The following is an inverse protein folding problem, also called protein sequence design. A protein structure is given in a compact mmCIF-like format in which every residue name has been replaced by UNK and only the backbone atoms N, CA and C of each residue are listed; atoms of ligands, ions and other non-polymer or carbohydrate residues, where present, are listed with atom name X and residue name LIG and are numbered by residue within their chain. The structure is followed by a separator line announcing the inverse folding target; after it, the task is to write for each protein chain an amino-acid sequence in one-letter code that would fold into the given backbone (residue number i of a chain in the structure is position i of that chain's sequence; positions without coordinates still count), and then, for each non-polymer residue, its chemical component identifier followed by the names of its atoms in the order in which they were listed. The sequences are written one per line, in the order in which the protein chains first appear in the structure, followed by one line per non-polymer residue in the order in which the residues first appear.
data_IF_071026208139
#
_entry.id   IF_071026208139
#
_cell.length_a   1.000
_cell.length_b   1.000
_cell.length_c   1.000
_cell.angle_alpha   90.00
_cell.angle_beta   90.00
_cell.angle_gamma   90.00
#
_symmetry.space_group_name_H-M   'P 1'
#
loop_
_entity.id
_entity.type
_entity.pdbx_description
1 polymer ?
#
# COMPACT_ATOMS: atom_id res chain seq x y z
N UNK A 1 54.42 12.79 -32.44
CA UNK A 1 54.58 14.26 -32.59
C UNK A 1 54.45 14.81 -33.60
N UNK A 2 52.83 15.54 -33.36
CA UNK A 2 52.94 16.84 -34.03
C UNK A 2 51.19 16.77 -33.60
N UNK A 3 50.43 17.65 -32.53
CA UNK A 3 49.22 18.12 -32.33
C UNK A 3 48.78 18.90 -33.80
N UNK A 4 47.89 18.75 -33.81
CA UNK A 4 46.75 20.03 -34.24
C UNK A 4 45.06 20.38 -34.06
N UNK A 5 44.80 21.09 -33.71
CA UNK A 5 43.98 21.75 -33.15
C UNK A 5 42.07 21.66 -33.23
N UNK A 6 41.41 21.73 -32.35
CA UNK A 6 40.00 21.35 -32.52
C UNK A 6 39.52 23.00 -32.10
N UNK A 7 39.02 23.33 -33.54
CA UNK A 7 38.50 25.15 -33.73
C UNK A 7 36.74 24.72 -33.13
N UNK A 8 36.79 26.22 -32.88
CA UNK A 8 35.25 26.23 -32.12
C UNK A 8 33.99 26.60 -32.81
N UNK A 9 33.10 25.88 -32.67
CA UNK A 9 31.70 26.69 -32.95
C UNK A 9 30.49 26.06 -33.38
N UNK A 10 29.62 26.67 -32.35
CA UNK A 10 27.68 26.24 -32.68
C UNK A 10 27.19 26.27 -31.55
N UNK A 11 26.99 27.60 -31.35
CA UNK A 11 26.16 28.20 -30.29
C UNK A 11 24.51 27.76 -30.41
N UNK A 12 23.53 27.33 -29.08
CA UNK A 12 22.29 27.47 -29.06
C UNK A 12 21.97 27.45 -27.35
N UNK A 13 20.73 28.03 -27.72
CA UNK A 13 20.65 29.06 -26.34
C UNK A 13 20.02 28.71 -25.16
N UNK A 14 20.35 28.99 -24.04
CA UNK A 14 20.41 28.54 -22.80
C UNK A 14 18.95 29.36 -21.99
N UNK A 15 18.35 28.97 -22.00
CA UNK A 15 16.75 29.54 -21.31
C UNK A 15 16.74 29.07 -20.16
N UNK A 16 17.04 29.51 -18.80
CA UNK A 16 16.39 30.13 -17.88
C UNK A 16 16.69 28.32 -16.69
N UNK A 17 17.67 28.38 -16.17
CA UNK A 17 17.13 27.48 -14.64
C UNK A 17 18.17 28.05 -13.50
N UNK A 18 17.61 29.34 -12.34
CA UNK A 18 17.95 29.95 -11.71
C UNK A 18 16.96 29.36 -10.50
N UNK A 19 17.47 28.45 -9.26
CA UNK A 19 17.26 28.54 -8.17
C UNK A 19 17.67 27.17 -7.54
N UNK A 20 18.13 25.87 -7.73
CA UNK A 20 18.15 25.07 -7.97
C UNK A 20 20.07 25.06 -7.45
N UNK A 21 20.49 25.85 -8.32
CA UNK A 21 22.77 25.43 -7.42
C UNK A 21 22.84 25.92 -6.18
N UNK A 22 22.37 27.49 -6.51
CA UNK A 22 22.37 27.64 -4.49
C UNK A 22 22.49 26.87 -3.70
N UNK A 23 21.51 26.08 -3.47
CA UNK A 23 21.27 24.80 -2.09
C UNK A 23 22.00 23.84 -2.34
N UNK A 24 22.48 24.02 -3.52
CA UNK A 24 23.41 22.34 -3.23
C UNK A 24 25.10 23.07 -2.85
N UNK A 25 25.40 24.13 -3.35
CA UNK A 25 26.38 24.68 -2.72
C UNK A 25 26.32 24.60 -1.52
N UNK A 26 25.58 25.16 -0.79
CA UNK A 26 25.29 25.55 0.72
C UNK A 26 25.52 24.42 1.13
N UNK A 27 24.75 22.42 0.91
CA UNK A 27 24.85 21.61 1.68
C UNK A 27 26.17 21.06 1.40
N UNK A 28 26.94 21.36 0.57
CA UNK A 28 28.42 21.09 0.47
C UNK A 28 29.31 21.58 1.41
N UNK A 29 29.19 22.80 1.47
CA UNK A 29 29.41 23.87 2.23
C UNK A 29 29.70 22.97 3.80
N UNK A 30 28.22 22.45 4.37
CA UNK A 30 27.75 22.66 6.05
C UNK A 30 28.33 20.71 6.03
N UNK A 31 28.68 20.13 4.72
CA UNK A 31 28.98 18.74 4.95
C UNK A 31 30.76 18.85 5.20
N UNK A 32 31.60 19.22 4.49
CA UNK A 32 32.67 19.35 4.18
C UNK A 32 33.40 20.54 5.74
N UNK A 33 32.42 21.62 5.78
CA UNK A 33 33.05 22.27 7.51
C UNK A 33 33.00 21.23 8.30
N UNK A 34 31.62 20.18 8.52
CA UNK A 34 31.02 18.90 10.06
C UNK A 34 31.94 18.07 9.43
N UNK A 35 32.72 17.81 8.91
CA UNK A 35 34.29 16.72 8.54
C UNK A 35 35.36 17.68 8.81
N UNK A 36 35.85 18.68 8.68
CA UNK A 36 37.17 19.27 9.03
C UNK A 36 36.95 19.44 10.54
N UNK A 37 35.88 19.94 10.78
CA UNK A 37 35.95 20.17 12.42
C UNK A 37 35.78 19.09 13.49
N UNK A 38 35.73 17.97 13.17
CA UNK A 38 36.31 16.79 14.03
C UNK A 38 37.30 16.41 13.67
N UNK A 39 38.19 16.70 13.34
CA UNK A 39 40.06 15.92 13.09
C UNK A 39 40.63 17.48 13.78
N UNK A 40 40.55 18.69 13.85
CA UNK A 40 41.43 19.65 13.87
C UNK A 40 40.60 21.19 14.87
N UNK A 41 40.20 21.12 16.38
CA UNK A 41 39.59 22.06 17.02
C UNK A 41 39.93 23.89 16.47
N UNK A 42 41.38 23.82 16.07
CA UNK A 42 41.56 25.52 15.68
C UNK A 42 41.59 25.67 14.54
N UNK A 43 40.99 24.60 13.05
CA UNK A 43 40.54 25.30 12.13
C UNK A 43 39.45 25.95 12.28
N UNK A 44 38.49 25.06 12.98
CA UNK A 44 37.20 25.69 13.32
C UNK A 44 37.01 27.44 14.08
N UNK A 45 37.80 27.44 15.14
CA UNK A 45 38.18 29.28 15.28
C UNK A 45 38.31 29.97 14.16
N UNK A 46 39.51 29.76 13.08
CA UNK A 46 39.61 30.42 12.34
C UNK A 46 38.72 30.88 10.98
N UNK A 47 37.85 29.18 10.83
CA UNK A 47 36.73 29.86 9.72
C UNK A 47 35.57 30.48 10.00
N UNK A 48 34.98 30.62 11.55
CA UNK A 48 34.24 31.02 12.16
C UNK A 48 34.11 32.59 11.69
N UNK A 49 35.68 32.90 12.23
CA UNK A 49 35.62 34.70 11.88
C UNK A 49 35.40 35.18 10.60
N UNK A 50 35.93 33.84 9.22
CA UNK A 50 35.75 34.85 7.94
C UNK A 50 33.89 35.05 7.76
N UNK A 51 33.52 33.34 8.06
CA UNK A 51 31.88 33.24 7.90
C UNK A 51 30.93 34.93 8.25
N UNK A 52 31.35 34.98 9.44
CA UNK A 52 30.53 36.33 10.13
C UNK A 52 31.17 37.35 9.39
N UNK A 53 32.18 37.90 8.66
CA UNK A 53 32.58 39.20 8.03
C UNK A 53 31.87 39.14 6.49
N UNK A 54 31.60 38.02 6.18
CA UNK A 54 30.66 38.25 4.94
C UNK A 54 29.15 37.86 4.74
N UNK A 55 28.68 38.17 5.87
CA UNK A 55 27.09 38.23 5.83
C UNK A 55 26.61 39.87 6.39
N UNK A 56 27.19 40.69 6.71
CA UNK A 56 26.97 42.10 6.84
C UNK A 56 27.37 43.24 5.55
N UNK A 57 27.51 42.18 4.30
CA UNK A 57 27.69 43.16 3.09
C UNK A 57 25.95 43.20 1.95
N UNK A 58 24.61 43.30 2.70
CA UNK A 58 23.73 43.01 1.53
C UNK A 58 23.02 44.14 1.91
N UNK A 59 22.46 45.07 1.23
CA UNK A 59 21.21 46.65 1.37
C UNK A 59 19.76 45.41 0.98
N UNK A 60 18.82 46.31 1.68
CA UNK A 60 17.35 45.35 1.33
C UNK A 60 17.05 46.27 0.17
N UNK A 61 16.56 45.38 -1.00
CA UNK A 61 15.28 45.34 -1.95
C UNK A 61 14.26 45.87 -1.81
N UNK A 62 13.59 47.02 -2.69
CA UNK A 62 12.43 47.72 -1.91
C UNK A 62 11.54 46.79 -3.04
N UNK A 63 10.31 46.65 -2.30
CA UNK A 63 9.25 46.19 -3.65
C UNK A 63 8.05 46.68 -2.51
N UNK A 64 7.28 47.98 -3.71
CA UNK A 64 5.95 48.47 -3.45
C UNK A 64 5.32 47.51 -3.90
N UNK A 65 4.27 46.85 -3.06
CA UNK A 65 2.30 46.72 -3.80
C UNK A 65 1.70 47.12 -2.52
N UNK A 66 0.66 48.36 -2.11
CA UNK A 66 -0.28 48.65 -1.33
C UNK A 66 -1.48 47.81 -2.01
N UNK A 67 -2.21 46.96 -1.07
CA UNK A 67 -3.54 47.23 -0.74
C UNK A 67 -4.17 46.53 -0.24
N UNK A 68 -4.57 47.65 1.37
CA UNK A 68 -5.64 47.39 2.44
C UNK A 68 -7.18 47.29 2.22
N UNK A 69 -7.45 45.90 2.98
CA UNK A 69 -8.84 46.38 2.95
C UNK A 69 -8.48 45.98 4.59
N UNK A 70 -9.30 46.54 5.43
CA UNK A 70 -9.36 46.47 7.17
C UNK A 70 -10.61 46.25 6.64
N UNK A 71 -10.91 45.73 7.51
CA UNK A 71 -12.42 44.86 8.35
C UNK A 71 -12.08 44.43 9.73
N UNK A 72 -12.76 45.30 10.85
CA UNK A 72 -12.43 45.22 12.38
C UNK A 72 -12.95 44.29 12.86
N UNK A 73 -11.86 43.88 14.30
CA UNK A 73 -12.04 42.93 14.77
C UNK A 73 -12.32 43.48 16.34
N UNK A 74 -13.68 43.36 16.58
CA UNK A 74 -14.09 43.60 18.19
C UNK A 74 -13.63 42.42 19.00
N UNK A 75 -12.56 42.72 19.94
CA UNK A 75 -12.35 42.56 21.04
C UNK A 75 -13.03 41.86 22.36
N UNK A 76 -13.81 41.10 22.40
CA UNK A 76 -14.54 40.70 23.85
C UNK A 76 -13.65 39.66 24.48
N UNK A 77 -13.35 40.12 25.74
CA UNK A 77 -12.50 39.03 26.57
C UNK A 77 -13.51 38.85 27.69
N UNK A 78 -13.03 37.41 27.92
CA UNK A 78 -13.64 36.84 29.46
C UNK A 78 -14.60 36.62 30.27
N UNK A 79 -14.86 35.37 30.27
CA UNK A 79 -14.92 34.52 31.41
C UNK A 79 -14.93 32.92 31.76
N UNK A 80 -13.62 32.32 32.33
CA UNK A 80 -13.90 30.99 32.23
C UNK A 80 -14.26 31.16 33.63
N UNK A 81 -15.55 30.21 34.05
CA UNK A 81 -16.10 29.13 34.61
C UNK A 81 -15.56 27.40 34.49
N UNK A 82 -15.09 27.09 35.33
CA UNK A 82 -15.16 25.43 35.61
C UNK A 82 -15.95 25.13 36.17
N UNK A 83 -17.28 23.59 35.39
CA UNK A 83 -17.32 23.11 36.56
C UNK A 83 -17.37 21.66 35.40
N UNK A 84 -16.93 20.41 36.19
CA UNK A 84 -17.12 19.34 35.89
C UNK A 84 -18.51 18.44 35.99
N UNK A 85 -19.15 17.83 34.99
CA UNK A 85 -20.08 16.97 35.43
C UNK A 85 -19.77 16.30 34.09
N UNK A 86 -19.75 14.84 34.65
CA UNK A 86 -19.91 13.09 33.95
C UNK A 86 -21.33 13.42 33.20
N UNK A 87 -21.81 13.71 32.04
CA UNK A 87 -22.84 13.57 31.72
C UNK A 87 -23.07 12.47 30.75
N UNK A 88 -23.77 10.94 30.59
CA UNK A 88 -23.67 10.17 29.88
C UNK A 88 -24.77 10.90 28.84
N UNK A 89 -23.97 10.86 27.30
CA UNK A 89 -24.85 11.30 26.58
C UNK A 89 -25.40 9.72 25.81
N UNK A 90 -26.48 9.53 26.18
CA UNK A 90 -26.85 8.18 25.26
C UNK A 90 -27.57 9.32 23.71
N UNK A 91 -27.00 8.45 22.86
CA UNK A 91 -27.48 9.19 21.39
C UNK A 91 -28.34 8.03 21.08
N UNK A 92 -29.68 8.57 21.05
CA UNK A 92 -30.63 7.45 20.27
C UNK A 92 -30.89 8.51 18.92
N UNK A 93 -30.48 7.98 18.10
CA UNK A 93 -29.88 8.04 16.33
C UNK A 93 -31.80 7.46 15.73
N UNK A 94 -32.63 8.25 16.17
CA UNK A 94 -33.64 8.21 15.48
C UNK A 94 -33.98 8.38 13.81
N UNK A 95 -33.90 6.93 12.80
CA UNK A 95 -33.60 6.98 11.59
C UNK A 95 -35.70 7.18 11.35
N UNK A 96 -35.81 7.86 9.86
CA UNK A 96 -37.25 8.07 9.88
C UNK A 96 -36.98 7.39 8.41
N UNK A 97 -37.98 6.12 8.67
CA UNK A 97 -38.46 5.29 7.64
C UNK A 97 -38.69 3.74 8.19
N UNK A 98 -40.11 3.52 9.04
CA UNK A 98 -40.13 2.31 9.79
C UNK A 98 -40.28 1.25 8.42
N UNK A 99 -39.17 0.59 7.80
CA UNK A 99 -39.04 -1.05 7.87
C UNK A 99 -38.48 -1.20 8.99
N UNK A 100 -39.38 -1.95 9.43
CA UNK A 100 -38.51 -3.53 9.91
C UNK A 100 -38.24 -4.31 9.11
N UNK A 101 -36.19 -4.06 8.71
CA UNK A 101 -35.86 -5.72 8.50
C UNK A 101 -35.72 -6.05 9.44
N UNK A 102 -36.31 -7.49 9.48
CA UNK A 102 -36.21 -8.20 10.13
C UNK A 102 -33.93 -9.04 10.32
N UNK A 103 -33.86 -8.19 11.61
CA UNK A 103 -32.33 -8.49 11.49
C UNK A 103 -31.95 -10.56 12.41
N UNK A 104 -33.03 -10.72 11.56
CA UNK A 104 -33.29 -12.50 11.99
C UNK A 104 -32.46 -13.40 10.98
N UNK A 105 -31.90 -12.49 9.43
CA UNK A 105 -31.26 -13.26 8.78
C UNK A 105 -29.60 -13.19 8.30
N UNK A 106 -28.97 -12.69 9.45
CA UNK A 106 -27.65 -12.98 9.81
C UNK A 106 -27.35 -13.78 10.80
N UNK A 107 -27.41 -15.22 10.58
CA UNK A 107 -27.15 -15.97 11.86
C UNK A 107 -25.77 -15.89 11.87
N UNK A 108 -25.07 -15.44 12.61
CA UNK A 108 -24.10 -15.49 13.08
C UNK A 108 -23.89 -17.37 13.08
N UNK A 109 -24.13 -18.38 12.27
CA UNK A 109 -23.48 -19.30 11.64
C UNK A 109 -22.20 -19.43 11.43
N UNK A 110 -21.17 -19.47 12.85
CA UNK A 110 -19.94 -19.33 12.96
C UNK A 110 -19.84 -20.77 11.70
N UNK A 111 -19.77 -20.45 10.56
CA UNK A 111 -19.39 -21.91 9.77
C UNK A 111 -17.94 -22.27 9.89
N UNK A 112 -18.20 -23.15 10.91
CA UNK A 112 -16.77 -24.21 11.51
C UNK A 112 -16.51 -24.71 9.52
N UNK A 113 -15.41 -23.19 9.57
CA UNK A 113 -15.16 -23.50 7.97
C UNK A 113 -13.95 -25.14 8.23
N UNK A 114 -14.68 -26.04 8.27
CA UNK A 114 -13.99 -27.37 8.02
C UNK A 114 -12.92 -27.70 6.93
N UNK A 115 -11.48 -27.15 7.37
CA UNK A 115 -10.40 -26.68 6.08
C UNK A 115 -10.67 -28.42 5.66
N UNK A 116 -10.64 -28.37 4.40
CA UNK A 116 -10.15 -29.43 3.55
C UNK A 116 -8.97 -29.52 3.57
N UNK A 117 -8.61 -30.70 4.56
CA UNK A 117 -7.17 -31.62 4.73
C UNK A 117 -5.64 -30.89 4.48
N UNK A 118 -5.05 -30.28 5.26
CA UNK A 118 -4.04 -29.62 5.56
C UNK A 118 -2.36 -30.41 4.56
N UNK A 119 -3.08 -31.22 3.99
CA UNK A 119 -2.02 -32.54 4.23
C UNK A 119 -1.88 -32.86 1.84
N UNK A 120 -1.60 -31.58 1.31
CA UNK A 120 -1.35 -31.55 0.21
C UNK A 120 -0.68 -30.30 -0.68
N UNK A 121 0.52 -30.57 -1.26
CA UNK A 121 1.43 -29.66 -1.63
C UNK A 121 0.46 -28.19 -2.60
N UNK A 122 -0.02 -27.88 -2.72
CA UNK A 122 -0.61 -26.73 -3.48
C UNK A 122 0.46 -26.74 -4.56
N UNK A 123 -0.23 -26.35 -5.64
CA UNK A 123 0.86 -26.14 -6.86
C UNK A 123 1.56 -24.95 -6.57
N UNK A 124 1.61 -23.59 -5.35
CA UNK A 124 2.07 -23.05 -5.05
C UNK A 124 3.33 -23.23 -4.36
N UNK A 125 3.61 -24.74 -3.85
CA UNK A 125 5.24 -24.97 -3.61
C UNK A 125 5.92 -25.23 -4.81
N UNK A 126 4.99 -25.82 -5.91
CA UNK A 126 6.37 -26.24 -6.69
C UNK A 126 6.47 -25.24 -7.60
N UNK A 127 7.78 -25.57 -7.96
CA UNK A 127 9.42 -24.41 -8.82
C UNK A 127 8.40 -24.27 -9.90
N UNK A 128 8.94 -22.65 -10.29
CA UNK A 128 8.70 -21.76 -12.15
C UNK A 128 9.33 -21.58 -12.21
N UNK A 129 9.20 -21.91 -13.80
CA UNK A 129 10.11 -21.71 -15.10
C UNK A 129 10.28 -20.62 -15.14
N UNK A 130 11.84 -19.91 -14.63
CA UNK A 130 12.04 -18.44 -15.00
C UNK A 130 11.80 -18.07 -16.68
N UNK A 131 11.54 -18.73 -17.74
CA UNK A 131 11.88 -18.64 -18.83
C UNK A 131 9.99 -18.48 -19.35
N UNK A 132 9.37 -18.58 -18.45
CA UNK A 132 7.92 -18.88 -19.04
C UNK A 132 7.25 -17.27 -18.52
N UNK A 133 6.01 -17.33 -19.48
CA UNK A 133 5.41 -15.50 -19.46
C UNK A 133 4.43 -15.36 -18.35
N UNK A 134 4.91 -14.59 -17.29
CA UNK A 134 4.19 -14.66 -15.85
C UNK A 134 2.85 -13.05 -16.11
N UNK A 135 1.47 -13.48 -16.07
CA UNK A 135 0.72 -12.70 -15.87
C UNK A 135 0.73 -12.42 -14.15
N UNK A 136 0.97 -11.11 -14.08
CA UNK A 136 0.70 -10.51 -12.46
C UNK A 136 -0.73 -9.38 -12.80
N UNK A 137 -1.60 -9.71 -11.61
CA UNK A 137 -3.27 -9.03 -11.95
C UNK A 137 -2.98 -7.71 -11.27
N UNK A 138 -3.31 -6.88 -11.65
CA UNK A 138 -2.80 -5.54 -10.94
C UNK A 138 -4.26 -5.33 -10.00
N UNK A 139 -4.29 -5.37 -8.90
CA UNK A 139 -5.59 -5.13 -7.91
C UNK A 139 -4.49 -3.69 -7.69
N UNK A 140 -5.49 -2.24 -7.97
CA UNK A 140 -4.85 -1.45 -7.22
C UNK A 140 -4.83 -1.63 -5.77
N UNK A 141 -3.82 -0.75 -5.40
CA UNK A 141 -3.48 -0.17 -3.85
C UNK A 141 -3.08 -1.94 -2.87
N UNK A 142 -2.74 -3.15 -3.88
CA UNK A 142 -2.43 -4.14 -3.47
C UNK A 142 -0.71 -4.62 -4.20
N UNK A 143 0.21 -3.32 -4.20
CA UNK A 143 1.29 -3.48 -4.54
C UNK A 143 1.49 -4.19 -5.83
N UNK A 144 0.56 -3.99 -6.88
CA UNK A 144 1.07 -4.23 -8.17
C UNK A 144 2.18 -3.93 -8.98
N UNK A 145 2.11 -2.43 -8.78
CA UNK A 145 3.09 -2.09 -9.41
C UNK A 145 4.78 -2.51 -9.17
N UNK A 146 4.75 -2.66 -7.65
CA UNK A 146 6.27 -3.17 -7.10
C UNK A 146 6.13 -4.54 -7.73
N UNK A 147 5.31 -5.44 -7.48
CA UNK A 147 5.26 -6.68 -8.54
C UNK A 147 5.95 -6.22 -9.76
N UNK A 148 5.31 -5.78 -10.65
CA UNK A 148 5.30 -5.95 -11.44
C UNK A 148 6.68 -5.26 -12.20
N UNK A 149 7.27 -4.28 -11.57
CA UNK A 149 8.50 -3.49 -11.84
C UNK A 149 9.53 -5.00 -11.08
N UNK A 150 9.49 -5.32 -9.86
CA UNK A 150 10.41 -6.65 -9.17
C UNK A 150 10.55 -7.48 -10.63
N UNK A 151 9.51 -8.45 -11.38
CA UNK A 151 9.75 -9.62 -11.92
C UNK A 151 10.09 -8.54 -13.07
N UNK A 152 10.05 -7.25 -13.56
CA UNK A 152 10.76 -6.75 -14.72
C UNK A 152 12.06 -6.43 -14.47
N UNK A 153 12.41 -6.23 -13.99
CA UNK A 153 14.06 -6.11 -13.11
C UNK A 153 14.77 -7.11 -13.22
N UNK A 154 14.20 -8.09 -12.66
CA UNK A 154 14.72 -9.68 -13.03
C UNK A 154 14.54 -10.22 -14.55
N UNK A 155 14.28 -9.39 -15.77
CA UNK A 155 14.39 -9.73 -17.16
C UNK A 155 13.32 -10.95 -17.25
N UNK A 156 12.48 -10.74 -16.47
CA UNK A 156 11.56 -12.01 -16.85
C UNK A 156 9.99 -11.66 -17.64
N UNK A 157 9.62 -12.31 -18.76
CA UNK A 157 8.43 -12.62 -19.54
C UNK A 157 7.49 -12.02 -19.07
N UNK A 158 7.13 -10.92 -18.24
CA UNK A 158 6.17 -10.26 -17.29
C UNK A 158 4.94 -9.19 -18.31
N UNK A 159 3.64 -9.78 -18.26
CA UNK A 159 2.65 -9.03 -18.72
C UNK A 159 1.59 -8.62 -17.28
N UNK A 160 1.32 -6.88 -17.22
CA UNK A 160 1.07 -6.30 -18.20
C UNK A 160 2.96 -6.18 -18.41
N UNK A 161 2.93 -4.77 -19.76
CA UNK A 161 4.60 -4.38 -19.86
C UNK A 161 4.81 -3.02 -19.11
N UNK A 162 4.01 -2.61 -18.65
CA UNK A 162 4.39 -0.98 -17.74
C UNK A 162 3.80 -1.45 -16.51
N UNK A 163 4.93 -0.56 -15.96
CA UNK A 163 4.63 -0.63 -14.39
C UNK A 163 3.63 -1.09 -13.56
N UNK A 164 3.00 0.20 -14.06
CA UNK A 164 1.02 1.11 -13.80
C UNK A 164 0.09 0.24 -14.04
N UNK A 165 0.56 -0.89 -15.14
CA UNK A 165 -0.63 -1.68 -15.67
C UNK A 165 -1.42 -0.80 -16.03
N UNK A 166 -2.41 -2.08 -16.59
CA UNK A 166 -4.02 -1.65 -16.38
C UNK A 166 -4.59 -2.56 -15.52
N UNK A 167 -5.41 -2.04 -14.77
CA UNK A 167 -6.05 -2.93 -13.64
C UNK A 167 -6.74 -3.50 -14.17
N UNK A 168 -6.91 -4.62 -14.35
CA UNK A 168 -7.93 -5.88 -14.93
C UNK A 168 -8.75 -6.44 -13.75
N UNK A 169 -9.61 -6.78 -13.42
CA UNK A 169 -10.13 -8.06 -13.45
C UNK A 169 -9.69 -9.58 -14.15
N UNK A 170 -9.04 -10.48 -12.38
CA UNK A 170 -8.26 -11.82 -13.15
C UNK A 170 -8.97 -12.58 -14.33
N UNK A 171 -10.18 -12.97 -14.74
CA UNK A 171 -10.87 -13.28 -15.65
C UNK A 171 -10.22 -12.39 -16.94
N UNK A 172 -10.31 -11.28 -17.12
CA UNK A 172 -10.24 -10.21 -18.34
C UNK A 172 -9.01 -9.86 -18.70
N UNK A 173 -7.95 -9.92 -17.62
CA UNK A 173 -6.78 -10.35 -17.61
C UNK A 173 -6.21 -11.31 -19.03
N UNK A 174 -6.13 -12.18 -18.07
CA UNK A 174 -5.64 -13.54 -18.38
C UNK A 174 -6.27 -14.47 -19.80
N UNK A 175 -7.88 -13.76 -20.06
CA UNK A 175 -8.25 -14.19 -21.22
C UNK A 175 -8.38 -13.39 -22.36
N UNK A 176 -8.23 -11.92 -22.03
CA UNK A 176 -8.10 -10.85 -23.31
C UNK A 176 -6.76 -9.96 -23.47
N UNK A 177 -6.16 -10.18 -22.03
CA UNK A 177 -4.73 -8.89 -22.40
C UNK A 177 -3.46 -9.90 -21.91
N UNK A 178 -3.48 -11.18 -21.21
CA UNK A 178 -2.11 -11.95 -21.03
C UNK A 178 -2.23 -13.33 -21.51
N UNK A 179 -3.07 -13.75 -22.42
CA UNK A 179 -3.40 -14.69 -22.94
C UNK A 179 -2.39 -15.53 -23.31
N UNK A 180 -1.95 -16.78 -23.02
CA UNK A 180 -1.04 -17.66 -22.86
C UNK A 180 0.11 -17.34 -21.96
N UNK A 181 -0.08 -16.52 -21.50
CA UNK A 181 0.78 -16.80 -20.03
C UNK A 181 0.87 -18.11 -19.09
N UNK A 182 1.97 -18.62 -18.91
CA UNK A 182 2.26 -20.11 -18.28
C UNK A 182 2.17 -19.84 -16.59
N UNK A 183 2.33 -18.89 -16.01
CA UNK A 183 1.65 -18.62 -14.60
C UNK A 183 1.03 -17.71 -14.43
N UNK A 184 0.02 -17.32 -13.40
CA UNK A 184 -0.81 -16.33 -13.17
C UNK A 184 -0.39 -15.67 -11.60
N UNK A 185 -0.15 -14.42 -11.46
CA UNK A 185 0.00 -14.18 -10.16
C UNK A 185 -0.69 -12.80 -10.16
N UNK A 186 -0.93 -12.88 -8.26
CA UNK A 186 -1.21 -11.62 -8.03
C UNK A 186 -0.94 -11.19 -6.80
N UNK A 187 -1.07 -10.23 -6.08
CA UNK A 187 -1.27 -9.40 -4.18
C UNK A 187 -2.67 -9.18 -4.08
N UNK A 188 -2.56 -9.51 -2.85
CA UNK A 188 -3.72 -9.49 -1.42
C UNK A 188 -2.92 -8.29 -0.22
N UNK A 189 -3.84 -7.66 -0.07
CA UNK A 189 -3.50 -6.54 1.00
C UNK A 189 -4.61 -6.56 2.45
N UNK A 190 -4.30 -6.30 3.45
CA UNK A 190 -5.19 -6.50 5.06
C UNK A 190 -6.68 -5.30 4.41
N UNK A 191 -7.73 -6.01 4.29
CA UNK A 191 -8.96 -5.17 3.67
C UNK A 191 -9.12 -4.22 4.81
N UNK A 192 -8.79 -3.35 5.54
CA UNK A 192 -8.66 -1.89 6.12
C UNK A 192 -7.39 -1.41 5.92
N UNK A 193 -6.28 -1.89 5.63
CA UNK A 193 -5.33 -1.23 4.80
C UNK A 193 -5.24 -0.93 3.45
N UNK A 194 -6.16 -1.93 2.75
CA UNK A 194 -6.58 -1.42 1.01
C UNK A 194 -7.57 -0.26 1.04
N UNK A 195 -8.76 -0.11 1.99
CA UNK A 195 -9.84 0.66 1.92
C UNK A 195 -9.26 1.92 2.58
N UNK A 196 -8.28 1.70 2.79
CA UNK A 196 -7.84 3.22 3.29
C UNK A 196 -6.92 3.76 2.49
N UNK A 197 -5.83 3.25 1.69
CA UNK A 197 -5.05 2.96 0.82
C UNK A 197 -6.05 3.37 -0.66
N UNK A 198 -7.01 2.97 -0.75
CA UNK A 198 -7.71 3.17 -2.05
C UNK A 198 -8.14 5.19 -1.88
N UNK A 199 -8.76 5.05 -0.38
CA UNK A 199 -8.89 6.30 0.19
C UNK A 199 -7.80 7.56 -0.47
N UNK A 200 -6.88 7.08 0.58
CA UNK A 200 -5.67 8.26 -0.06
C UNK A 200 -4.98 8.21 -0.93
N UNK A 201 -5.43 7.43 -2.20
CA UNK A 201 -4.89 7.44 -3.56
C UNK A 201 -5.86 8.80 -3.92
N UNK A 202 -7.08 8.74 -4.21
CA UNK A 202 -7.97 9.58 -4.49
C UNK A 202 -7.87 10.52 -3.80
N UNK A 203 -7.76 10.83 -2.93
CA UNK A 203 -7.11 11.94 -1.28
C UNK A 203 -5.60 12.69 -1.83
N UNK A 204 -4.74 11.82 -2.12
CA UNK A 204 -3.29 12.95 -2.53
C UNK A 204 -2.59 12.90 -3.57
N UNK A 205 -3.33 11.49 -4.60
CA UNK A 205 -2.36 11.40 -5.66
C UNK A 205 -2.90 12.01 -6.51
N UNK A 206 -1.92 12.74 -7.82
CA UNK A 206 -2.04 13.51 -8.73
C UNK A 206 -3.07 13.28 -9.67
N UNK A 207 -3.31 11.78 -9.68
CA UNK A 207 -4.74 10.79 -10.95
C UNK A 207 -5.73 11.18 -9.87
N UNK A 208 -5.62 11.01 -8.29
CA UNK A 208 -6.74 11.07 -7.80
C UNK A 208 -7.60 12.51 -7.92
N UNK A 209 -6.43 13.40 -7.36
CA UNK A 209 -7.07 14.55 -7.22
C UNK A 209 -7.81 15.37 -8.71
N UNK A 210 -7.15 14.60 -10.10
CA UNK A 210 -7.92 14.73 -11.26
C UNK A 210 -9.37 14.11 -12.16
N UNK A 211 -9.33 13.03 -11.35
CA UNK A 211 -10.64 12.12 -11.22
C UNK A 211 -11.48 12.56 -10.68
N UNK A 212 -11.45 13.41 -9.57
CA UNK A 212 -12.65 13.20 -8.71
C UNK A 212 -12.65 15.29 -8.71
N UNK A 213 -11.88 15.82 -9.48
CA UNK A 213 -12.27 16.92 -9.88
C UNK A 213 -13.74 17.83 -10.43
N UNK A 214 -14.42 18.31 -9.26
CA UNK A 214 -15.81 18.76 -9.98
C UNK A 214 -16.45 17.58 -9.03
N UNK A 215 -16.10 16.79 -7.98
CA UNK A 215 -16.90 16.24 -7.79
C UNK A 215 -17.51 16.37 -5.71
N UNK A 216 -18.29 15.82 -5.13
CA UNK A 216 -18.15 16.08 -4.07
C UNK A 216 -17.10 15.08 -3.31
N UNK A 217 -16.11 15.06 -3.63
CA UNK A 217 -14.93 13.83 -2.89
C UNK A 217 -14.46 14.99 -1.49
N UNK A 218 -14.45 14.17 -0.60
CA UNK A 218 -14.60 14.93 0.83
C UNK A 218 -12.92 15.55 0.87
N UNK A 219 -12.39 16.26 1.16
CA UNK A 219 -11.06 17.07 0.97
C UNK A 219 -11.21 18.21 1.74
N UNK A 220 -11.28 17.97 3.43
CA UNK A 220 -11.45 19.11 4.51
C UNK A 220 -9.55 19.66 4.91
N UNK A 221 -9.04 19.17 4.55
CA UNK A 221 -7.20 19.62 4.66
C UNK A 221 -6.46 18.43 4.58
N UNK A 222 -5.13 19.07 5.24
CA UNK A 222 -3.92 17.83 5.15
C UNK A 222 -3.57 17.55 6.80
N UNK A 223 -4.20 16.85 7.22
CA UNK A 223 -3.88 16.42 8.68
C UNK A 223 -4.58 15.53 9.01
N UNK A 224 -4.38 14.86 10.09
CA UNK A 224 -4.72 12.88 10.57
C UNK A 224 -5.96 13.58 10.87
N UNK A 225 -6.57 14.71 11.93
CA UNK A 225 -8.03 14.63 12.29
C UNK A 225 -8.70 14.65 10.57
N UNK A 226 -8.32 15.76 10.13
CA UNK A 226 -8.99 15.84 8.43
C UNK A 226 -8.96 14.66 7.94
N UNK A 227 -8.02 13.83 7.55
CA UNK A 227 -8.19 12.56 6.61
C UNK A 227 -8.92 11.67 7.21
N UNK A 228 -8.94 11.49 8.98
CA UNK A 228 -10.22 10.41 9.63
C UNK A 228 -11.64 11.47 9.34
N UNK A 229 -11.65 12.75 9.62
CA UNK A 229 -13.09 13.02 9.18
C UNK A 229 -13.48 12.63 7.68
N UNK A 230 -12.49 13.29 6.60
CA UNK A 230 -12.80 13.20 5.36
C UNK A 230 -13.03 11.46 4.70
N UNK A 231 -12.24 10.78 5.46
CA UNK A 231 -12.32 9.50 5.22
C UNK A 231 -13.25 8.95 5.89
N UNK A 232 -13.90 9.14 7.22
CA UNK A 232 -15.89 8.56 7.44
C UNK A 232 -16.75 9.19 6.47
N UNK A 233 -16.91 10.68 6.13
CA UNK A 233 -17.02 11.05 4.84
C UNK A 233 -17.44 9.93 3.76
N UNK A 234 -16.05 10.09 3.45
CA UNK A 234 -15.87 9.30 2.20
C UNK A 234 -16.67 7.67 2.22
N UNK A 235 -16.33 7.15 3.17
CA UNK A 235 -17.61 5.44 3.77
C UNK A 235 -18.71 5.90 3.98
N UNK A 236 -19.24 7.14 4.27
CA UNK A 236 -20.72 7.65 4.48
C UNK A 236 -21.15 7.38 3.30
N UNK A 237 -20.64 7.38 2.22
CA UNK A 237 -21.23 7.66 0.35
C UNK A 237 -21.20 6.46 0.24
N UNK A 238 -21.09 5.47 0.34
CA UNK A 238 -20.89 3.87 -0.19
C UNK A 238 -22.26 3.52 1.20
N UNK A 239 -22.47 3.89 2.02
CA UNK A 239 -23.29 3.06 3.05
C UNK A 239 -24.71 3.68 3.04
N UNK A 240 -25.82 2.77 3.37
CA UNK A 240 -25.55 1.72 3.19
C UNK A 240 -25.53 1.12 1.88
N UNK A 241 -25.07 -0.06 1.45
CA UNK A 241 -24.62 -0.77 0.11
C UNK A 241 -25.98 -1.18 -0.40
N UNK A 242 -26.25 -1.00 -1.86
CA UNK A 242 -27.20 -0.74 -2.43
C UNK A 242 -28.04 0.24 -3.98
N UNK A 243 -28.78 -0.16 -4.39
CA UNK A 243 -29.23 0.75 -5.45
C UNK A 243 -28.90 2.39 -5.16
N UNK A 244 -28.21 3.40 -6.24
CA UNK A 244 -27.45 4.32 -6.07
C UNK A 244 -26.58 4.82 -5.35
N UNK A 245 -25.81 3.95 -5.11
CA UNK A 245 -24.52 3.82 -4.18
C UNK A 245 -23.19 3.33 -5.06
N UNK A 246 -23.58 3.72 -6.89
CA UNK A 246 -22.78 2.68 -7.41
C UNK A 246 -21.72 3.83 -7.52
N UNK A 247 -21.94 5.32 -7.38
CA UNK A 247 -20.81 6.39 -7.72
C UNK A 247 -19.60 6.58 -6.96
N UNK A 248 -18.63 5.77 -7.73
CA UNK A 248 -17.19 6.00 -6.86
C UNK A 248 -16.37 7.25 -7.54
N UNK A 249 -16.83 8.36 -7.23
CA UNK A 249 -16.20 9.59 -7.28
C UNK A 249 -15.29 9.30 -8.66
N UNK A 250 -15.67 8.57 -9.65
CA UNK A 250 -14.70 8.96 -10.82
C UNK A 250 -13.18 7.86 -10.11
N UNK A 251 -13.35 7.48 -8.51
CA UNK A 251 -12.18 6.68 -8.30
C UNK A 251 -12.42 5.70 -8.05
N UNK A 252 -12.21 4.94 -6.56
CA UNK A 252 -12.55 3.75 -6.56
C UNK A 252 -13.74 3.90 -5.55
N UNK A 253 -14.52 2.75 -5.48
CA UNK A 253 -15.70 1.73 -4.81
C UNK A 253 -14.99 0.94 -3.86
N UNK A 254 -15.02 1.24 -2.77
CA UNK A 254 -14.34 0.08 -1.96
C UNK A 254 -14.82 -1.55 -1.65
N UNK A 255 -16.56 -1.32 -1.47
CA UNK A 255 -17.14 -2.04 -1.64
C UNK A 255 -16.45 -3.98 -2.41
N UNK A 256 -16.01 -4.59 -0.68
CA UNK A 256 -15.30 -5.99 -1.66
C UNK A 256 -14.03 -5.56 -3.08
N UNK A 257 -13.76 -5.15 -2.85
CA UNK A 257 -12.61 -4.61 -4.25
C UNK A 257 -12.14 -5.58 -4.40
N UNK A 258 -10.89 -6.36 -3.88
CA UNK A 258 -10.03 -7.19 -3.92
C UNK A 258 -10.72 -8.86 -4.84
N UNK A 259 -12.06 -9.07 -3.71
CA UNK A 259 -12.66 -10.26 -3.94
C UNK A 259 -13.64 -9.85 -5.30
N UNK A 260 -13.48 -9.07 -5.60
CA UNK A 260 -14.66 -8.49 -7.10
C UNK A 260 -13.63 -8.70 -8.15
N UNK A 261 -11.83 -8.16 -8.18
CA UNK A 261 -11.22 -8.60 -9.03
C UNK A 261 -10.99 -10.22 -9.88
N UNK A 262 -11.49 -10.32 -8.11
CA UNK A 262 -11.42 -12.34 -8.80
C UNK A 262 -12.61 -13.30 -9.26
N UNK A 263 -14.02 -12.36 -8.76
CA UNK A 263 -15.15 -12.49 -9.74
C UNK A 263 -15.24 -12.12 -10.85
N UNK A 264 -14.95 -10.71 -11.10
CA UNK A 264 -15.57 -9.96 -12.12
C UNK A 264 -14.65 -10.34 -13.17
N UNK A 265 -15.81 -10.36 -14.74
CA UNK A 265 -15.49 -10.53 -16.02
C UNK A 265 -15.29 -9.06 -16.81
N UNK A 266 -15.50 -8.21 -16.26
CA UNK A 266 -15.72 -6.71 -17.37
C UNK A 266 -14.10 -6.18 -16.96
N UNK A 267 -13.66 -5.00 -17.68
CA UNK A 267 -12.40 -4.76 -17.60
C UNK A 267 -12.69 -3.34 -16.87
N UNK A 268 -14.15 -2.83 -16.50
CA UNK A 268 -14.06 -1.74 -15.42
C UNK A 268 -14.05 -2.51 -14.11
N UNK A 269 -12.81 -2.01 -13.71
CA UNK A 269 -12.58 -2.49 -11.75
C UNK A 269 -12.29 -1.35 -11.21
N UNK A 270 -12.77 -0.15 -11.10
CA UNK A 270 -12.67 1.00 -10.11
C UNK A 270 -14.04 1.22 -9.58
N UNK A 271 -15.07 0.79 -10.21
CA UNK A 271 -16.53 0.87 -9.91
C UNK A 271 -17.28 -0.55 -9.99
N UNK A 272 -18.06 -0.61 -9.20
CA UNK A 272 -19.21 -1.20 -9.16
C UNK A 272 -20.22 -1.29 -10.40
N UNK A 273 -20.31 -2.74 -11.11
CA UNK A 273 -20.99 -2.61 -12.40
C UNK A 273 -22.20 -2.16 -12.24
N UNK A 274 -22.92 -0.89 -12.90
CA UNK A 274 -24.47 -0.98 -12.90
C UNK A 274 -25.10 -2.18 -13.75
N UNK A 275 -25.46 -3.43 -13.53
CA UNK A 275 -26.26 -4.46 -14.22
C UNK A 275 -27.97 -4.35 -13.48
N UNK A 276 -29.03 -4.13 -14.01
CA UNK A 276 -30.18 -4.12 -13.94
C UNK A 276 -30.09 -5.48 -13.35
N UNK A 277 -30.79 -5.54 -11.81
CA UNK A 277 -31.08 -7.01 -11.26
C UNK A 277 -30.20 -7.54 -10.88
N UNK A 278 -28.58 -6.72 -10.68
CA UNK A 278 -27.74 -7.67 -10.00
C UNK A 278 -27.60 -6.56 -8.67
N UNK A 279 -27.94 -8.18 -7.71
CA UNK A 279 -27.82 -7.33 -6.17
C UNK A 279 -26.33 -7.75 -5.55
N UNK A 280 -25.75 -8.87 -6.26
CA UNK A 280 -24.07 -9.04 -6.00
C UNK A 280 -23.18 -8.55 -6.27
N UNK A 281 -23.46 -7.42 -7.01
CA UNK A 281 -22.52 -6.64 -7.63
C UNK A 281 -21.64 -5.97 -6.45
N UNK A 282 -21.94 -5.32 -4.99
CA UNK A 282 -21.36 -5.21 -4.31
C UNK A 282 -20.51 -6.29 -3.32
N UNK A 283 -21.22 -7.63 -3.48
CA UNK A 283 -20.94 -8.89 -2.51
C UNK A 283 -20.44 -9.92 -3.44
N UNK A 284 -19.65 -9.99 -4.56
CA UNK A 284 -19.09 -10.89 -5.06
C UNK A 284 -18.81 -11.94 -4.55
N UNK A 285 -19.70 -13.51 -5.49
CA UNK A 285 -19.90 -14.71 -5.17
C UNK A 285 -18.57 -15.47 -4.48
N UNK A 286 -18.63 -15.41 -3.31
CA UNK A 286 -17.05 -15.59 -2.76
C UNK A 286 -16.89 -16.97 -2.79
N UNK A 287 -17.58 -18.10 -3.29
CA UNK A 287 -17.20 -19.59 -3.94
C UNK A 287 -16.13 -19.37 -4.93
N UNK A 288 -16.84 -18.30 -6.17
CA UNK A 288 -16.01 -17.99 -7.11
C UNK A 288 -14.70 -17.40 -6.82
N UNK A 289 -14.77 -16.64 -6.06
CA UNK A 289 -13.43 -15.77 -5.71
C UNK A 289 -12.47 -16.76 -5.26
N UNK A 290 -12.62 -17.52 -4.24
CA UNK A 290 -11.89 -18.60 -3.52
C UNK A 290 -11.61 -19.84 -4.41
N UNK A 291 -12.00 -20.45 -5.52
CA UNK A 291 -11.87 -20.47 -6.79
C UNK A 291 -10.85 -20.53 -7.00
N UNK A 292 -10.75 -18.90 -7.82
CA UNK A 292 -9.94 -17.77 -9.18
C UNK A 292 -8.77 -17.84 -7.90
N UNK A 293 -8.97 -17.33 -6.81
CA UNK A 293 -7.82 -17.72 -6.10
C UNK A 293 -6.96 -18.75 -6.15
N UNK A 294 -7.20 -19.95 -5.73
CA UNK A 294 -6.50 -21.59 -5.93
C UNK A 294 -5.73 -21.86 -7.25
N UNK A 295 -6.64 -20.90 -8.14
CA UNK A 295 -5.87 -21.24 -9.16
C UNK A 295 -5.06 -20.45 -9.44
N UNK A 296 -4.47 -19.55 -8.92
CA UNK A 296 -3.06 -18.69 -9.44
C UNK A 296 -2.20 -19.21 -8.79
N UNK A 297 -1.02 -19.23 -9.27
CA UNK A 297 0.24 -20.04 -8.95
C UNK A 297 0.78 -19.18 -7.75
N UNK A 298 0.58 -18.09 -8.21
CA UNK A 298 1.66 -17.30 -6.90
C UNK A 298 0.03 -16.36 -6.18
N UNK A 299 0.43 -15.80 -5.38
CA UNK A 299 -0.13 -15.10 -4.27
C UNK A 299 0.42 -13.91 -3.34
N UNK A 300 0.63 -12.79 -3.42
CA UNK A 300 1.59 -11.61 -2.39
C UNK A 300 0.89 -11.52 -1.52
N UNK A 301 1.09 -10.88 -0.17
CA UNK A 301 0.35 -10.66 0.73
C UNK A 301 1.70 -9.02 1.00
N UNK A 302 1.38 -8.12 0.83
CA UNK A 302 1.22 -6.86 0.74
C UNK A 302 2.11 -6.69 2.33
N UNK A 303 1.83 -7.07 3.35
CA UNK A 303 2.19 -7.07 4.73
C UNK A 303 3.26 -7.79 5.13
N UNK A 304 3.42 -9.17 4.03
CA UNK A 304 4.57 -10.35 3.99
C UNK A 304 5.60 -9.99 2.65
N UNK A 305 5.59 -8.65 2.28
CA UNK A 305 6.56 -8.75 0.73
C UNK A 305 7.65 -9.45 1.09
N UNK A 306 8.72 -9.10 1.85
CA UNK A 306 10.16 -9.78 2.09
C UNK A 306 10.00 -11.09 2.01
N UNK A 307 8.72 -11.24 2.72
CA UNK A 307 9.24 -13.42 2.99
C UNK A 307 7.86 -13.84 1.67
N UNK A 308 7.13 -13.01 0.96
CA UNK A 308 6.46 -13.38 -0.40
C UNK A 308 7.11 -13.15 -1.31
N UNK A 309 8.46 -12.22 -1.37
CA UNK A 309 9.62 -12.17 -2.25
C UNK A 309 10.53 -13.60 -2.30
N UNK A 310 10.97 -13.84 -1.17
CA UNK A 310 11.49 -14.92 -0.57
C UNK A 310 11.02 -16.13 -1.17
N UNK A 311 9.90 -16.66 -0.92
CA UNK A 311 9.21 -17.43 -1.36
C UNK A 311 8.93 -17.44 -3.30
N UNK A 312 8.43 -16.04 -4.22
CA UNK A 312 8.38 -16.50 -5.08
C UNK A 312 9.81 -16.60 -6.00
N UNK A 313 11.01 -15.98 -5.18
CA UNK A 313 12.26 -16.12 -5.97
C UNK A 313 12.93 -17.68 -5.53
N UNK A 314 12.75 -18.42 -4.87
CA UNK A 314 13.20 -19.81 -4.25
C UNK A 314 12.37 -20.55 -5.29
N UNK A 315 11.02 -20.69 -5.68
CA UNK A 315 10.27 -20.80 -6.49
C UNK A 315 10.73 -20.67 -7.71
N UNK A 316 11.40 -20.19 -8.25
CA UNK A 316 12.01 -19.95 -9.55
C UNK A 316 13.54 -20.70 -10.02
N UNK A 317 13.77 -21.34 -8.70
CA UNK A 317 14.40 -22.88 -8.42
C UNK A 317 16.06 -22.43 -9.59
N UNK A 318 16.63 -23.35 -9.83
CA UNK A 318 18.24 -22.87 -10.49
C UNK A 318 17.91 -22.25 -11.66
N UNK A 319 16.63 -22.20 -12.47
CA UNK A 319 16.83 -21.62 -13.64
C UNK A 319 16.64 -20.08 -13.03
N UNK A 320 16.28 -19.73 -12.00
CA UNK A 320 16.34 -17.85 -11.59
C UNK A 320 17.29 -17.48 -12.00
N UNK A 321 16.80 -15.81 -12.14
CA UNK A 321 17.83 -14.85 -12.71
C UNK A 321 19.25 -14.81 -11.51
N UNK A 322 20.06 -14.43 -11.70
CA UNK A 322 21.41 -14.27 -10.60
C UNK A 322 20.88 -13.50 -9.63
N UNK A 323 20.32 -11.87 -9.94
CA UNK A 323 20.13 -11.22 -8.91
C UNK A 323 18.55 -12.18 -7.58
N UNK A 324 17.88 -12.84 -8.84
CA UNK A 324 17.09 -13.65 -7.57
C UNK A 324 17.33 -14.22 -6.50
N UNK A 325 18.34 -15.57 -7.06
CA UNK A 325 19.35 -15.87 -6.47
C UNK A 325 19.83 -15.52 -5.37
N UNK A 326 20.78 -14.71 -5.82
CA UNK A 326 21.57 -13.43 -4.32
C UNK A 326 20.87 -12.97 -3.73
N UNK A 327 19.73 -12.70 -3.81
CA UNK A 327 18.44 -12.50 -2.87
C UNK A 327 18.41 -13.45 -1.80
N UNK A 328 17.61 -14.43 -2.72
CA UNK A 328 17.70 -15.28 -1.97
C UNK A 328 18.33 -15.86 -0.60
N UNK A 329 19.88 -16.02 -1.31
CA UNK A 329 20.87 -16.06 -0.73
C UNK A 329 21.05 -15.72 0.81
N UNK A 330 21.18 -14.08 0.45
CA UNK A 330 21.19 -13.13 1.21
C UNK A 330 20.37 -12.43 1.60
N UNK A 331 19.01 -12.60 1.32
CA UNK A 331 18.21 -12.00 2.42
C UNK A 331 17.50 -12.61 2.95
N UNK A 332 16.85 -13.78 2.47
CA UNK A 332 15.90 -14.47 2.82
C UNK A 332 16.50 -15.91 4.09
N UNK A 333 16.75 -15.09 5.45
CA UNK A 333 17.12 -15.34 6.57
C UNK A 333 16.45 -14.81 7.74
N UNK A 334 16.51 -15.17 8.90
CA UNK A 334 15.97 -14.94 9.82
C UNK A 334 16.93 -16.06 11.44
N UNK A 335 17.32 -14.49 11.96
CA UNK A 335 17.00 -13.33 12.15
C UNK A 335 18.19 -12.78 10.96
N UNK A 336 18.06 -11.28 10.68
CA UNK A 336 18.53 -10.72 9.33
C UNK A 336 19.48 -10.66 10.49
N UNK A 337 21.14 -10.58 9.32
CA UNK A 337 22.05 -10.54 9.51
C UNK A 337 23.00 -8.94 9.70
N UNK A 338 23.00 -9.06 10.64
CA UNK A 338 23.62 -7.13 11.13
C UNK A 338 24.32 -6.58 9.75
N UNK A 339 25.08 -7.26 9.17
CA UNK A 339 25.76 -7.12 8.10
C UNK A 339 24.81 -6.52 7.01
N UNK A 340 23.87 -6.73 6.97
CA UNK A 340 22.73 -6.64 5.97
C UNK A 340 22.35 -4.97 5.42
N UNK A 341 23.13 -4.71 4.93
CA UNK A 341 23.35 -3.22 4.02
C UNK A 341 21.97 -2.91 3.86
N UNK A 342 21.32 -1.65 5.47
CA UNK A 342 20.45 -0.32 5.04
C UNK A 342 20.23 -0.02 3.55
N UNK A 343 21.20 -0.27 2.69
CA UNK A 343 21.31 0.34 1.67
C UNK A 343 20.30 -0.81 0.40
N UNK A 344 20.06 -2.17 0.91
CA UNK A 344 18.78 -2.52 0.04
C UNK A 344 17.53 -1.63 0.56
N UNK A 345 17.40 -0.88 -0.50
CA UNK A 345 16.16 -0.04 -0.35
C UNK A 345 15.13 -0.59 -0.88
N UNK A 346 14.19 -1.44 0.23
CA UNK A 346 13.35 -1.78 -0.41
C UNK A 346 12.33 -1.52 -1.28
N UNK A 347 11.98 -1.68 -2.80
CA UNK A 347 11.89 -0.95 -3.61
C UNK A 347 10.24 -0.73 -3.58
N UNK A 348 9.87 -0.89 -2.24
CA UNK A 348 8.62 -0.85 -1.71
C UNK A 348 8.02 0.86 -2.30
N UNK A 349 7.26 0.94 -2.90
CA UNK A 349 6.82 2.46 -3.28
C UNK A 349 5.57 2.57 -2.05
N UNK A 350 6.03 3.59 -1.16
CA UNK A 350 4.69 3.83 -0.22
C UNK A 350 4.20 4.95 -0.68
N UNK A 351 2.89 4.76 -1.43
CA UNK A 351 1.89 6.07 -2.03
C UNK A 351 0.92 6.30 -0.41
N UNK A 352 1.20 5.87 0.89
CA UNK A 352 0.58 6.30 1.85
C UNK A 352 0.99 7.39 2.56
N UNK A 353 2.46 7.63 1.77
CA UNK A 353 3.25 9.11 2.98
C UNK A 353 2.37 9.97 2.92
N UNK A 354 2.09 10.03 2.04
CA UNK A 354 0.51 11.24 2.62
C UNK A 354 -0.47 11.13 3.22
N UNK A 355 -0.48 9.96 3.54
CA UNK A 355 -1.68 10.09 4.61
C UNK A 355 -1.17 9.94 5.78
N UNK A 356 -1.82 10.97 6.88
CA UNK A 356 -1.01 11.72 7.94
C UNK A 356 -1.43 10.58 9.06
N UNK A 357 -2.02 9.28 8.86
CA UNK A 357 -2.06 8.18 10.03
C UNK A 357 -0.98 7.03 9.72
N UNK A 358 -0.25 6.96 11.28
CA UNK A 358 0.58 5.74 11.15
C UNK A 358 0.16 4.37 11.26
N UNK A 359 -0.87 3.98 11.90
CA UNK A 359 -1.39 2.99 12.45
C UNK A 359 -3.39 3.31 12.03
N UNK A 360 -4.26 2.02 11.89
CA UNK A 360 -5.50 1.81 11.45
C UNK A 360 -5.96 1.35 12.44
N UNK A 361 -5.34 0.84 13.04
CA UNK A 361 -6.00 0.02 14.79
C UNK A 361 -6.80 0.98 15.62
N UNK A 362 -6.30 2.21 15.67
CA UNK A 362 -7.16 3.08 16.73
C UNK A 362 -7.77 4.29 15.37
N UNK A 363 -8.43 3.86 14.73
CA UNK A 363 -9.78 4.13 14.25
C UNK A 363 -10.78 4.20 15.08
N UNK A 364 -11.69 5.15 15.04
CA UNK A 364 -13.42 4.97 15.77
C UNK A 364 -13.58 4.20 15.69
N UNK A 365 -14.48 3.32 16.73
CA UNK A 365 -15.11 2.38 16.59
C UNK A 365 -16.31 2.52 15.23
N UNK A 366 -16.63 3.61 15.07
CA UNK A 366 -17.81 3.58 13.90
C UNK A 366 -17.39 3.43 12.75
N UNK A 367 -15.92 4.03 12.66
CA UNK A 367 -15.51 4.28 11.08
C UNK A 367 -14.63 2.35 11.16
N UNK A 368 -14.34 1.89 12.01
CA UNK A 368 -14.17 0.67 11.52
C UNK A 368 -15.27 -0.41 11.43
N UNK A 369 -16.44 -0.21 11.42
CA UNK A 369 -17.46 -0.91 11.56
C UNK A 369 -17.98 -0.84 10.01
N UNK A 370 -17.60 0.75 9.36
CA UNK A 370 -18.27 1.04 8.08
C UNK A 370 -17.05 0.32 7.50
N UNK A 371 -15.98 0.41 7.51
CA UNK A 371 -14.69 -0.61 7.16
C UNK A 371 -15.23 -1.97 7.10
N UNK A 372 -15.70 -2.44 7.83
CA UNK A 372 -15.95 -4.29 8.21
C UNK A 372 -17.54 -4.89 7.56
N UNK A 373 -18.42 -3.40 6.93
CA UNK A 373 -19.25 -3.93 6.03
C UNK A 373 -18.90 -3.41 4.92
N UNK A 374 -18.21 -2.89 4.12
CA UNK A 374 -17.63 -3.19 2.93
C UNK A 374 -16.63 -3.88 2.90
N UNK A 375 -16.14 -4.32 3.61
CA UNK A 375 -15.32 -5.44 2.89
C UNK A 375 -15.26 -7.15 3.54
N UNK A 376 -17.21 -7.49 3.92
CA UNK A 376 -17.18 -8.98 4.79
C UNK A 376 -16.27 -9.66 3.84
N UNK A 377 -16.52 -9.24 2.34
CA UNK A 377 -16.36 -10.85 1.64
C UNK A 377 -14.56 -10.58 1.46
N UNK A 378 -14.11 -9.67 1.20
CA UNK A 378 -12.83 -9.31 1.35
C UNK A 378 -12.10 -10.11 2.72
N UNK A 379 -12.71 -9.58 3.91
CA UNK A 379 -12.24 -10.87 4.74
C UNK A 379 -11.85 -11.94 5.22
N UNK A 380 -12.85 -12.33 4.55
CA UNK A 380 -12.99 -13.89 4.25
C UNK A 380 -12.10 -14.56 2.97
N UNK A 381 -11.74 -13.56 2.78
CA UNK A 381 -11.14 -14.03 0.85
C UNK A 381 -9.44 -13.78 1.71
N UNK A 382 -8.87 -12.87 2.46
CA UNK A 382 -7.84 -12.69 3.42
C UNK A 382 -7.25 -13.54 4.14
N UNK A 383 -8.37 -14.17 5.03
CA UNK A 383 -7.73 -14.85 6.11
C UNK A 383 -7.33 -16.50 5.38
N UNK A 384 -8.07 -16.68 4.17
CA UNK A 384 -7.65 -17.97 3.60
C UNK A 384 -6.38 -17.69 2.78
N UNK A 385 -6.29 -16.64 2.17
CA UNK A 385 -4.77 -16.25 2.11
C UNK A 385 -3.48 -15.99 3.05
N UNK A 386 -3.79 -15.17 4.16
CA UNK A 386 -3.09 -15.28 5.12
C UNK A 386 -2.57 -17.14 5.93
N UNK A 387 -3.47 -17.67 5.91
CA UNK A 387 -3.61 -19.18 6.18
C UNK A 387 -2.70 -19.95 5.53
N UNK A 388 -3.21 -19.43 3.77
CA UNK A 388 -2.15 -20.61 3.13
C UNK A 388 -0.49 -19.98 2.74
N UNK A 389 -0.73 -18.49 2.93
CA UNK A 389 0.89 -18.24 2.85
C UNK A 389 1.30 -18.15 4.22
N UNK A 390 0.81 -18.64 5.45
CA UNK A 390 1.51 -19.51 6.91
C UNK A 390 1.85 -20.69 6.46
N UNK A 391 1.25 -21.29 5.06
CA UNK A 391 1.45 -22.92 5.12
C UNK A 391 2.96 -22.91 3.99
N UNK A 392 3.00 -22.04 2.79
CA UNK A 392 3.72 -21.97 2.43
C UNK A 392 5.27 -21.44 2.75
N UNK A 393 5.33 -20.53 3.75
CA UNK A 393 6.16 -20.16 4.37
C UNK A 393 7.04 -21.04 5.34
N UNK A 394 6.06 -21.98 6.31
CA UNK A 394 6.44 -22.96 6.50
C UNK A 394 7.65 -24.19 5.85
N UNK A 395 6.72 -24.16 4.49
CA UNK A 395 7.37 -25.22 3.70
C UNK A 395 8.54 -24.72 2.94
N UNK A 396 8.57 -23.34 2.99
CA UNK A 396 10.03 -22.68 2.38
C UNK A 396 10.90 -22.85 3.21
N UNK A 397 10.69 -22.54 4.96
CA UNK A 397 11.64 -22.73 5.95
C UNK A 397 11.94 -24.83 6.00
N UNK A 398 11.30 -25.33 5.57
CA UNK A 398 11.22 -26.88 5.52
C UNK A 398 12.53 -27.25 4.98
N UNK A 399 13.09 -28.92 5.22
CA UNK A 399 14.56 -28.96 4.71
C UNK A 399 14.38 -29.80 2.84
N UNK A 400 13.14 -29.38 2.90
CA UNK A 400 12.39 -29.64 1.20
C UNK A 400 12.17 -28.12 0.48
N UNK A 401 12.92 -27.28 1.33
CA UNK A 401 12.72 -25.89 0.70
C UNK A 401 14.20 -24.69 1.10
N UNK A 402 14.41 -23.80 1.74
CA UNK A 402 15.72 -23.53 2.41
C UNK A 402 16.48 -24.13 3.14
N UNK A 403 15.58 -24.73 3.85
CA UNK A 403 16.34 -25.59 5.28
C UNK A 403 16.88 -24.30 6.36
N UNK A 404 16.27 -23.25 6.03
CA UNK A 404 16.09 -22.21 6.82
C UNK A 404 14.97 -21.18 7.45
N UNK A 405 15.41 -20.59 8.25
CA UNK A 405 13.71 -19.40 8.76
C UNK A 405 14.29 -17.84 8.16
N UNK A 406 12.96 -17.71 7.64
CA UNK A 406 12.74 -16.84 6.76
C UNK A 406 11.79 -15.53 7.10
N UNK A 407 10.50 -15.96 8.16
CA UNK A 407 9.82 -15.36 8.70
C UNK A 407 10.30 -15.43 10.16
N UNK A 408 10.68 -14.14 10.60
CA UNK A 408 10.86 -13.88 12.10
C UNK A 408 10.12 -13.35 12.73
N UNK A 409 10.21 -13.64 14.05
CA UNK A 409 9.15 -13.39 15.61
C UNK A 409 8.53 -11.86 15.60
N UNK A 410 9.67 -11.15 15.47
CA UNK A 410 9.36 -9.59 15.25
C UNK A 410 8.31 -8.93 14.52
N UNK A 411 8.11 -9.60 13.17
CA UNK A 411 7.09 -9.72 11.79
C UNK A 411 5.97 -10.00 12.44
N UNK A 412 6.18 -11.24 12.95
CA UNK A 412 4.56 -11.89 13.40
C UNK A 412 3.93 -10.97 14.57
N UNK A 413 5.08 -10.83 15.28
CA UNK A 413 4.53 -9.91 16.70
C UNK A 413 3.98 -8.59 16.40
N UNK A 414 4.62 -7.85 14.93
CA UNK A 414 4.10 -6.07 14.75
C UNK A 414 2.43 -6.57 13.90
N UNK A 415 2.91 -7.61 13.41
CA UNK A 415 1.33 -8.15 12.18
C UNK A 415 0.60 -8.15 12.55
N UNK A 416 0.63 -9.17 13.85
CA UNK A 416 -0.98 -9.70 14.82
C UNK A 416 -1.86 -8.69 15.33
N UNK A 417 -1.13 -7.69 15.85
CA UNK A 417 -2.17 -6.75 16.11
C UNK A 417 -2.94 -5.32 15.12
N UNK A 418 -2.00 -5.66 14.15
CA UNK A 418 -2.75 -4.52 12.98
C UNK A 418 -3.88 -5.49 12.55
N UNK A 419 -3.99 -7.15 12.23
CA UNK A 419 -4.70 -7.75 11.93
C UNK A 419 -5.90 -8.31 12.82
N UNK A 420 -5.70 -8.25 14.26
CA UNK A 420 -6.74 -9.05 15.32
C UNK A 420 -7.95 -8.61 14.80
N UNK A 421 -8.81 -7.59 14.07
CA UNK A 421 -10.19 -7.84 13.73
C UNK A 421 -10.41 -8.70 12.78
N UNK A 422 -9.52 -9.46 12.13
CA UNK A 422 -9.96 -10.87 11.60
C UNK A 422 -10.04 -12.08 12.31
N UNK A 423 -10.39 -11.72 13.52
CA UNK A 423 -10.62 -12.92 14.73
C UNK A 423 -10.16 -14.09 14.25
N UNK A 424 -8.41 -13.91 14.02
CA UNK A 424 -8.05 -15.02 13.89
C UNK A 424 -6.44 -14.85 14.34
N UNK A 425 -5.46 -15.93 14.80
CA UNK A 425 -4.64 -15.47 15.16
C UNK A 425 -3.27 -16.08 14.48
N UNK A 426 -3.03 -15.08 13.23
CA UNK A 426 -1.39 -15.49 12.44
C UNK A 426 0.16 -15.99 12.81
N UNK A 427 0.08 -15.73 14.30
CA UNK A 427 1.08 -16.79 15.04
C UNK A 427 0.50 -17.84 14.99
N UNK A 428 -0.56 -18.42 15.69
CA UNK A 428 -0.90 -19.51 15.50
C UNK A 428 -1.25 -20.35 14.09
N UNK A 429 -1.58 -19.78 13.04
CA UNK A 429 -1.20 -19.98 11.71
C UNK A 429 -0.36 -20.91 11.50
N UNK A 430 1.21 -19.79 11.89
CA UNK A 430 2.58 -20.00 11.34
C UNK A 430 2.85 -21.87 12.18
N UNK A 431 2.18 -21.42 13.46
CA UNK A 431 3.18 -22.66 14.35
C UNK A 431 2.27 -23.90 13.80
N UNK A 432 0.83 -23.85 13.66
CA UNK A 432 0.18 -25.05 13.44
C UNK A 432 0.73 -25.26 11.40
N UNK A 433 1.22 -24.80 11.26
CA UNK A 433 1.75 -25.23 9.38
C UNK A 433 2.99 -25.25 9.95
N UNK A 434 3.62 -24.97 10.69
CA UNK A 434 4.95 -25.55 10.74
C UNK A 434 5.28 -27.20 11.70
N UNK A 435 4.16 -27.16 12.36
CA UNK A 435 4.03 -28.56 13.16
C UNK A 435 3.37 -29.83 12.20
N UNK A 436 2.32 -29.36 11.00
CA UNK A 436 2.01 -29.74 10.00
C UNK A 436 2.93 -30.47 8.84
N UNK A 437 4.19 -30.02 8.82
CA UNK A 437 5.29 -30.07 8.01
C UNK A 437 6.35 -30.86 8.69
N UNK A 438 6.39 -31.26 9.79
CA UNK A 438 7.32 -31.91 10.52
C UNK A 438 6.87 -33.48 10.91
N UNK A 439 5.82 -33.54 10.61
CA UNK A 439 5.42 -34.74 10.47
C UNK A 439 5.86 -35.47 9.44
#
# INVERSE_FOLDING_TARGET
MTETPCTKSTCFPTGRLRNGFLAVCCLMATVIVSRITSEDPKIAAALTSTIISTANDTRPFVQLSKRHRTVDLERDTSSVKNSSAHNTMKYDVKLPGNRTIDAEGINNTTQNFTMPHINLPTKRTRLLNSTGKFSFVHISKAAGSTWIRTLRNLHMSTCPKKEAGQEYPVWYQDNKICMGADYHMLSLRSPRHHVWSLFTECKYDVWGFKVTKGRSFPRSGNTATNDEKDFNKWLDHFLPMGPGKEDNYKCYHPANFQSRYLDSKVSGSHGVINRPNDTTRFEPNLTLATSVYWDQDFVGIVELHHESLCLLYHRLGPGAPVKARQYVNAQCVCPKPMTSDENIKQVHVVHHAYGHRKDLRNLPPPILEKIGLLTAVDKRLYVLALQQMMTELAWLESASGLDRRVLCDDVLFNLEPELEYLDVSIVQFYHEAKAAISV
#
